data_IF_543649915844
#
_entry.id   IF_543649915844
#
_cell.length_a   1.000
_cell.length_b   1.000
_cell.length_c   1.000
_cell.angle_alpha   90.00
_cell.angle_beta   90.00
_cell.angle_gamma   90.00
#
_symmetry.space_group_name_H-M   'P 1'
#
loop_
_entity.id
_entity.type
_entity.pdbx_description
1 polymer ?
#
# COMPACT_ATOMS: atom_id res chain seq x y z
N UNK A 1 -9.35 -2.51 -19.89
CA UNK A 1 -10.39 -3.11 -19.07
C UNK A 1 -11.36 -1.60 -18.69
N UNK A 2 -10.71 -0.54 -18.19
CA UNK A 2 -11.13 0.95 -17.90
C UNK A 2 -12.46 1.26 -19.39
N UNK A 3 -11.42 1.10 -20.43
CA UNK A 3 -12.04 1.96 -21.78
C UNK A 3 -13.65 0.70 -21.83
N UNK A 4 -13.89 -0.82 -21.32
CA UNK A 4 -14.64 -1.64 -21.67
C UNK A 4 -15.90 -1.30 -20.51
N UNK A 5 -15.82 -1.02 -19.24
CA UNK A 5 -16.46 -0.94 -17.85
C UNK A 5 -16.63 0.67 -17.35
N UNK A 6 -15.56 1.20 -17.77
CA UNK A 6 -15.73 2.79 -17.50
C UNK A 6 -15.50 3.84 -18.77
N UNK A 7 -16.87 4.05 -19.54
CA UNK A 7 -16.50 4.76 -21.14
C UNK A 7 -16.56 5.88 -20.38
N UNK A 8 -16.01 6.94 -21.39
CA UNK A 8 -15.73 8.42 -21.42
C UNK A 8 -16.85 8.61 -21.43
N UNK A 9 -17.22 10.04 -20.23
CA UNK A 9 -18.47 10.29 -19.96
C UNK A 9 -18.99 11.92 -20.54
N UNK A 10 -19.28 11.52 -22.30
CA UNK A 10 -19.94 12.86 -22.78
C UNK A 10 -21.10 12.54 -23.82
N UNK A 11 -21.83 13.87 -23.61
CA UNK A 11 -23.07 13.91 -24.23
C UNK A 11 -23.09 12.85 -26.02
N UNK A 12 -22.35 12.70 -26.42
CA UNK A 12 -22.18 12.65 -27.65
C UNK A 12 -21.65 11.08 -27.70
N UNK A 13 -21.34 10.15 -26.73
CA UNK A 13 -21.09 8.93 -26.66
C UNK A 13 -21.82 8.30 -25.33
N UNK A 14 -23.09 9.05 -24.89
CA UNK A 14 -23.62 8.39 -23.92
C UNK A 14 -24.43 6.91 -24.01
N UNK A 15 -24.99 6.54 -25.52
CA UNK A 15 -25.39 5.70 -25.67
C UNK A 15 -24.77 4.28 -26.52
N UNK A 16 -23.81 5.74 -27.08
CA UNK A 16 -22.79 4.27 -27.91
C UNK A 16 -21.64 4.57 -27.44
N UNK A 17 -20.50 3.86 -26.44
CA UNK A 17 -19.12 4.37 -25.74
C UNK A 17 -18.44 3.65 -27.07
N UNK A 18 -17.42 4.59 -27.27
CA UNK A 18 -16.62 4.23 -27.75
C UNK A 18 -15.78 3.41 -27.56
N UNK A 19 -15.02 2.20 -28.02
CA UNK A 19 -14.72 0.49 -27.70
C UNK A 19 -13.17 0.69 -27.74
N UNK A 20 -12.84 0.30 -27.10
CA UNK A 20 -11.05 -0.08 -27.38
C UNK A 20 -11.07 -0.87 -28.81
N UNK A 21 -9.72 -0.25 -29.38
CA UNK A 21 -9.46 -0.99 -30.49
C UNK A 21 -9.67 -2.74 -30.85
N UNK A 22 -9.67 -3.52 -31.40
CA UNK A 22 -9.25 -4.74 -31.64
C UNK A 22 -8.11 -5.30 -31.30
N UNK A 23 -7.10 -4.25 -31.92
CA UNK A 23 -5.71 -4.63 -31.16
C UNK A 23 -5.12 -4.78 -30.26
N UNK A 24 -5.96 -3.40 -29.22
CA UNK A 24 -5.82 -3.11 -27.80
C UNK A 24 -6.05 -4.52 -27.06
N UNK A 25 -7.38 -4.83 -27.18
CA UNK A 25 -7.61 -6.43 -27.05
C UNK A 25 -7.26 -7.55 -27.22
N UNK A 26 -6.61 -7.80 -28.31
CA UNK A 26 -5.75 -8.53 -28.81
C UNK A 26 -4.83 -9.09 -27.80
N UNK A 27 -3.46 -7.39 -27.44
CA UNK A 27 -2.07 -7.81 -27.17
C UNK A 27 -3.05 -7.63 -25.65
N UNK A 28 -3.84 -7.20 -24.96
CA UNK A 28 -4.59 -7.09 -23.35
C UNK A 28 -4.76 -9.21 -23.33
N UNK A 29 -5.38 -9.35 -24.09
CA UNK A 29 -5.52 -10.77 -24.49
C UNK A 29 -4.48 -12.06 -24.03
N UNK A 30 -3.53 -11.81 -24.94
CA UNK A 30 -2.29 -12.65 -25.31
C UNK A 30 -1.36 -12.26 -23.98
N UNK A 31 -1.08 -10.94 -23.23
CA UNK A 31 -0.54 -11.18 -21.88
C UNK A 31 -1.01 -11.61 -20.85
N UNK A 32 -2.52 -11.28 -20.89
CA UNK A 32 -3.03 -11.75 -19.59
C UNK A 32 -3.73 -13.09 -19.49
N UNK A 33 -4.38 -13.29 -20.43
CA UNK A 33 -5.07 -15.14 -21.01
C UNK A 33 -3.97 -16.15 -20.17
N UNK A 34 -2.96 -16.25 -20.34
CA UNK A 34 -2.26 -16.94 -19.70
C UNK A 34 -1.92 -17.06 -18.27
N UNK A 35 -2.32 -15.94 -17.50
CA UNK A 35 -1.96 -15.58 -16.47
C UNK A 35 -3.46 -16.11 -15.59
N UNK A 36 -4.19 -15.40 -16.17
CA UNK A 36 -5.73 -15.77 -16.25
C UNK A 36 -6.09 -17.39 -15.78
N UNK A 37 -5.56 -18.24 -16.75
CA UNK A 37 -5.39 -19.77 -17.17
C UNK A 37 -4.96 -20.60 -16.06
N UNK A 38 -3.94 -19.73 -15.11
CA UNK A 38 -3.29 -20.30 -14.32
C UNK A 38 -4.12 -20.10 -12.89
N UNK A 39 -4.86 -19.37 -12.47
CA UNK A 39 -5.39 -19.31 -11.29
C UNK A 39 -7.27 -20.12 -12.08
N UNK A 40 -7.06 -21.03 -13.12
CA UNK A 40 -8.15 -21.90 -13.38
C UNK A 40 -9.33 -20.62 -13.84
N UNK A 41 -8.90 -19.48 -14.58
CA UNK A 41 -9.88 -18.27 -15.27
C UNK A 41 -9.71 -18.86 -16.87
N UNK A 42 -10.54 -18.58 -17.60
CA UNK A 42 -11.01 -18.41 -19.01
C UNK A 42 -11.04 -16.85 -19.66
N UNK A 43 -10.69 -16.25 -20.45
CA UNK A 43 -10.68 -15.36 -20.84
C UNK A 43 -12.09 -14.79 -20.96
N UNK A 44 -12.88 -13.90 -20.37
CA UNK A 44 -14.32 -13.86 -20.59
C UNK A 44 -14.88 -13.46 -21.87
N UNK A 45 -15.87 -14.19 -21.99
CA UNK A 45 -16.92 -13.83 -23.00
C UNK A 45 -17.05 -12.18 -23.18
N UNK A 46 -17.45 -11.54 -22.23
CA UNK A 46 -17.51 -10.49 -21.92
C UNK A 46 -16.30 -9.04 -22.48
N UNK A 47 -15.10 -9.37 -22.45
CA UNK A 47 -14.01 -9.13 -23.00
C UNK A 47 -13.49 -9.90 -24.54
N UNK A 48 -14.36 -10.37 -25.30
CA UNK A 48 -14.29 -11.28 -26.40
C UNK A 48 -13.64 -9.85 -27.84
N UNK A 49 -12.50 -9.93 -28.41
CA UNK A 49 -11.83 -9.15 -29.11
C UNK A 49 -12.64 -8.89 -30.57
N UNK A 50 -13.81 -9.95 -30.85
CA UNK A 50 -13.95 -10.31 -32.06
C UNK A 50 -14.81 -9.28 -32.82
N UNK A 51 -15.91 -8.86 -31.75
CA UNK A 51 -17.01 -7.75 -32.20
C UNK A 51 -16.13 -6.23 -31.92
N UNK A 52 -15.05 -5.88 -31.23
CA UNK A 52 -14.12 -4.43 -31.71
C UNK A 52 -13.52 -3.88 -33.09
N UNK A 53 -14.01 -3.00 -33.16
CA UNK A 53 -13.67 -2.32 -34.04
C UNK A 53 -12.30 -2.30 -34.86
N UNK A 54 -11.75 -2.09 -35.93
CA UNK A 54 -10.70 -1.79 -35.99
C UNK A 54 -10.56 -0.59 -36.66
N UNK A 55 -9.44 -0.27 -36.66
CA UNK A 55 -9.19 1.38 -36.46
C UNK A 55 -9.48 2.36 -37.80
N UNK A 56 -8.78 1.18 -39.14
CA UNK A 56 -9.16 1.68 -40.27
C UNK A 56 -10.47 1.64 -40.99
N UNK A 57 -11.10 0.97 -40.24
CA UNK A 57 -12.90 0.65 -40.55
C UNK A 57 -13.97 1.58 -39.17
N UNK A 58 -13.32 2.65 -38.31
CA UNK A 58 -14.02 3.12 -37.41
C UNK A 58 -13.30 3.62 -36.16
N UNK A 59 -14.12 4.88 -35.28
CA UNK A 59 -13.22 5.44 -34.67
C UNK A 59 -13.40 4.51 -32.83
N UNK A 60 -12.07 4.20 -32.71
CA UNK A 60 -11.53 3.36 -31.62
C UNK A 60 -10.65 3.85 -30.28
N UNK A 61 -10.58 3.47 -29.52
CA UNK A 61 -9.40 3.75 -28.47
C UNK A 61 -8.07 3.13 -28.60
N UNK A 62 -6.90 4.10 -28.46
CA UNK A 62 -6.06 3.30 -28.62
C UNK A 62 -4.66 3.58 -27.51
N UNK A 63 -3.79 3.12 -26.85
CA UNK A 63 -3.20 3.53 -25.75
C UNK A 63 -2.54 5.04 -26.53
N UNK A 64 -2.24 5.20 -27.52
CA UNK A 64 -1.56 6.49 -27.60
C UNK A 64 -2.02 7.91 -27.47
N UNK A 65 -3.79 7.40 -27.32
CA UNK A 65 -4.58 8.41 -27.35
C UNK A 65 -5.17 8.78 -26.03
N UNK A 66 -4.37 8.10 -24.88
CA UNK A 66 -5.21 8.30 -23.33
C UNK A 66 -3.27 8.53 -22.70
N UNK A 67 -2.23 8.07 -23.00
CA UNK A 67 -1.13 8.20 -22.17
C UNK A 67 -0.38 9.13 -23.30
N UNK A 68 -0.51 10.44 -23.27
CA UNK A 68 0.22 11.55 -24.16
C UNK A 68 2.00 11.67 -23.03
N UNK A 69 2.02 11.07 -22.00
CA UNK A 69 3.46 10.63 -21.58
C UNK A 69 3.21 9.76 -20.40
N UNK A 70 4.02 8.30 -20.96
CA UNK A 70 4.65 7.18 -20.64
C UNK A 70 5.82 7.19 -21.00
N UNK A 71 7.34 7.34 -20.41
CA UNK A 71 8.67 7.76 -20.75
C UNK A 71 8.63 5.80 -21.32
N UNK A 72 9.31 5.78 -22.60
CA UNK A 72 9.03 4.43 -23.53
C UNK A 72 9.87 3.30 -22.68
N UNK A 73 9.82 2.95 -21.47
CA UNK A 73 10.04 1.71 -21.06
C UNK A 73 8.90 0.80 -20.69
N UNK A 74 7.70 0.61 -21.14
CA UNK A 74 7.39 -0.76 -21.29
C UNK A 74 7.34 -1.40 -22.13
N UNK A 75 8.23 -1.70 -22.15
CA UNK A 75 8.57 -3.34 -22.78
C UNK A 75 7.75 -4.36 -22.50
N UNK A 76 6.96 -4.71 -23.94
CA UNK A 76 5.71 -5.82 -23.21
C UNK A 76 6.41 -6.96 -24.10
N UNK A 77 7.26 -7.95 -23.60
CA UNK A 77 7.86 -8.92 -24.40
C UNK A 77 6.83 -9.91 -23.73
N UNK A 78 5.83 -10.29 -24.31
CA UNK A 78 4.98 -11.48 -24.35
C UNK A 78 5.78 -12.77 -25.02
N UNK A 79 6.95 -13.16 -24.12
CA UNK A 79 7.48 -14.21 -24.50
C UNK A 79 8.72 -15.17 -23.48
N UNK A 80 8.32 -14.82 -22.06
CA UNK A 80 8.71 -16.04 -21.47
C UNK A 80 8.51 -15.56 -19.64
N UNK A 81 7.99 -16.78 -18.66
CA UNK A 81 7.95 -16.50 -17.34
C UNK A 81 9.31 -15.89 -16.73
N UNK A 82 9.55 -15.13 -17.71
CA UNK A 82 10.54 -14.79 -16.63
C UNK A 82 10.54 -12.94 -16.51
N UNK A 83 10.06 -12.73 -15.32
CA UNK A 83 10.15 -11.10 -14.96
C UNK A 83 11.01 -10.12 -15.20
N UNK A 84 11.95 -10.31 -16.47
CA UNK A 84 13.29 -9.18 -16.60
C UNK A 84 12.94 -8.22 -15.90
N UNK A 85 13.80 -8.22 -14.55
CA UNK A 85 13.32 -7.15 -13.58
C UNK A 85 13.37 -5.58 -14.39
N UNK A 86 12.58 -5.07 -14.56
CA UNK A 86 12.93 -3.37 -14.65
C UNK A 86 13.48 -3.40 -13.34
N UNK A 87 15.06 -2.99 -13.84
CA UNK A 87 16.58 -2.80 -12.99
C UNK A 87 15.89 -1.50 -11.60
N UNK A 88 15.63 -1.75 -10.53
CA UNK A 88 15.35 -1.07 -9.59
C UNK A 88 16.08 0.18 -9.71
N UNK A 89 16.62 0.31 -10.92
CA UNK A 89 17.21 1.75 -11.13
C UNK A 89 16.78 3.06 -11.69
N UNK A 90 15.54 2.62 -11.37
CA UNK A 90 14.83 3.83 -11.78
C UNK A 90 13.56 4.45 -10.40
N UNK A 91 14.00 4.06 -9.15
CA UNK A 91 13.12 4.12 -8.26
C UNK A 91 13.61 5.39 -7.50
N UNK A 92 12.99 6.28 -7.42
CA UNK A 92 12.86 7.65 -7.39
C UNK A 92 12.15 8.08 -5.88
N UNK A 93 12.38 7.28 -5.25
CA UNK A 93 12.03 7.64 -3.83
C UNK A 93 12.08 9.11 -2.55
N UNK A 94 11.48 9.79 -2.61
CA UNK A 94 11.64 11.14 -2.00
C UNK A 94 12.04 10.61 -0.31
N UNK A 95 13.27 11.10 0.13
CA UNK A 95 13.52 10.61 1.49
C UNK A 95 12.91 11.51 2.76
N UNK A 96 12.00 10.98 3.42
CA UNK A 96 11.14 11.70 4.14
C UNK A 96 12.01 11.38 5.53
N UNK A 97 12.40 13.03 6.60
CA UNK A 97 13.05 12.93 7.75
C UNK A 97 12.18 12.53 8.39
N UNK A 98 12.80 11.42 9.70
CA UNK A 98 12.43 11.08 10.85
C UNK A 98 11.79 12.42 11.93
N UNK A 99 10.92 13.37 11.51
CA UNK A 99 11.30 14.78 12.77
C UNK A 99 9.93 14.39 13.35
N UNK A 100 9.37 15.17 14.73
CA UNK A 100 7.95 15.25 15.17
C UNK A 100 7.06 15.71 14.36
N UNK A 101 7.13 16.70 13.63
CA UNK A 101 6.52 17.39 12.78
C UNK A 101 5.60 16.03 11.98
N UNK A 102 6.63 15.61 11.29
CA UNK A 102 6.26 14.42 10.67
C UNK A 102 5.59 13.20 11.08
N UNK A 103 5.90 13.08 12.05
CA UNK A 103 5.83 11.87 13.08
C UNK A 103 3.90 12.09 13.32
N UNK A 104 3.71 13.34 13.94
CA UNK A 104 2.46 13.75 14.19
C UNK A 104 1.42 13.85 13.12
N UNK A 105 1.94 14.30 11.81
CA UNK A 105 1.11 14.05 10.70
C UNK A 105 0.63 13.54 9.98
N UNK A 106 1.71 12.51 9.97
CA UNK A 106 1.35 11.11 8.80
C UNK A 106 0.73 10.18 9.71
N UNK A 107 0.64 10.23 10.78
CA UNK A 107 -0.25 9.01 11.77
C UNK A 107 0.03 7.59 11.24
N UNK A 108 1.42 7.30 11.78
CA UNK A 108 1.78 5.92 11.52
C UNK A 108 0.80 5.11 12.36
N UNK A 109 0.32 3.80 12.02
CA UNK A 109 -0.33 2.53 12.49
C UNK A 109 0.74 2.33 13.12
N UNK A 110 2.21 1.67 12.58
CA UNK A 110 3.13 0.76 13.49
C UNK A 110 4.52 1.58 13.50
N UNK A 111 5.36 1.57 14.52
CA UNK A 111 6.22 2.00 14.69
C UNK A 111 7.31 0.76 15.54
N UNK A 112 8.29 0.14 14.71
CA UNK A 112 9.31 -0.86 15.46
C UNK A 112 10.69 -0.71 14.90
N UNK A 113 11.37 -0.83 15.96
CA UNK A 113 12.95 -1.06 15.37
C UNK A 113 13.02 -2.75 14.76
N UNK A 114 13.82 -2.63 13.23
CA UNK A 114 13.86 -3.95 12.94
C UNK A 114 15.27 -4.08 12.14
N UNK A 115 15.62 -5.46 12.08
CA UNK A 115 16.70 -5.64 11.40
C UNK A 115 16.63 -6.06 9.79
N UNK A 116 16.90 -5.81 8.96
CA UNK A 116 16.63 -6.08 7.69
C UNK A 116 17.21 -7.62 7.22
N UNK A 117 17.10 -8.78 6.75
CA UNK A 117 17.26 -9.64 6.75
C UNK A 117 17.42 -10.27 4.97
N UNK A 118 16.54 -9.69 4.71
CA UNK A 118 16.75 -9.39 3.17
C UNK A 118 15.79 -8.94 2.42
N UNK A 119 15.62 -8.26 1.01
CA UNK A 119 14.50 -7.81 0.20
C UNK A 119 13.93 -9.07 -0.96
N UNK A 120 12.88 -9.38 -0.86
CA UNK A 120 12.38 -10.64 -2.01
C UNK A 120 11.78 -9.50 -2.91
N UNK A 121 12.26 -9.23 -3.90
CA UNK A 121 11.34 -8.85 -5.39
C UNK A 121 10.81 -10.35 -5.70
N UNK A 122 9.93 -10.12 -6.14
CA UNK A 122 8.78 -11.25 -6.95
C UNK A 122 7.89 -10.59 -7.91
N UNK A 123 8.40 -11.01 -9.24
CA UNK A 123 7.21 -10.55 -10.22
C UNK A 123 6.67 -8.76 -10.26
N UNK A 124 7.14 -7.75 -9.99
CA UNK A 124 6.52 -6.45 -9.57
C UNK A 124 6.24 -6.14 -8.00
N UNK A 125 6.17 -7.36 -7.15
CA UNK A 125 5.88 -7.92 -5.64
C UNK A 125 7.20 -7.49 -5.20
N UNK A 126 7.59 -5.98 -4.09
CA UNK A 126 8.76 -6.09 -3.46
C UNK A 126 8.61 -6.53 -2.09
N UNK A 127 8.82 -7.22 -1.54
CA UNK A 127 8.84 -7.32 0.18
C UNK A 127 10.01 -7.73 0.73
N UNK A 128 9.89 -6.31 1.82
CA UNK A 128 11.16 -6.92 3.01
C UNK A 128 10.95 -8.06 4.05
N UNK A 129 12.09 -8.69 4.36
CA UNK A 129 11.81 -9.72 5.40
C UNK A 129 12.66 -8.86 6.62
N UNK A 130 11.97 -8.56 7.70
CA UNK A 130 12.64 -8.08 8.79
C UNK A 130 12.35 -8.60 9.88
N UNK A 131 13.59 -8.66 10.77
CA UNK A 131 13.14 -9.05 12.23
C UNK A 131 13.28 -8.27 12.92
N UNK A 132 12.08 -8.44 13.89
CA UNK A 132 11.49 -6.99 15.15
C UNK A 132 12.55 -7.57 16.49
N UNK A 133 12.55 -6.31 16.48
CA UNK A 133 13.71 -6.34 17.68
C UNK A 133 12.95 -5.82 18.68
N UNK A 134 12.03 -4.66 18.83
CA UNK A 134 11.45 -4.08 19.67
C UNK A 134 10.37 -3.24 18.79
N UNK A 135 9.37 -2.96 19.37
CA UNK A 135 7.90 -2.54 18.96
C UNK A 135 7.86 -1.35 19.75
N UNK A 136 7.54 -0.06 18.94
CA UNK A 136 7.46 1.15 19.92
C UNK A 136 6.14 1.49 20.12
N UNK A 137 5.06 1.49 18.67
CA UNK A 137 4.06 1.97 18.17
C UNK A 137 3.09 0.71 17.84
N UNK A 138 2.18 -0.18 17.69
CA UNK A 138 1.47 -1.30 17.18
C UNK A 138 -0.12 -0.42 17.28
N UNK A 139 -0.88 -0.71 16.38
CA UNK A 139 -2.23 -0.40 16.42
C UNK A 139 -3.04 -1.74 16.31
N UNK A 140 -3.87 -2.05 15.01
CA UNK A 140 -4.32 -2.88 14.88
C UNK A 140 -4.15 -4.58 14.77
N UNK A 141 -3.43 -4.58 13.61
CA UNK A 141 -2.14 -5.46 13.17
C UNK A 141 -1.38 -5.92 14.45
N UNK A 142 -1.09 -7.30 14.89
CA UNK A 142 -0.42 -8.11 16.01
C UNK A 142 0.96 -8.42 15.40
N UNK A 143 1.67 -7.72 15.69
CA UNK A 143 2.75 -7.62 14.94
C UNK A 143 3.89 -8.61 16.30
N UNK A 144 4.63 -9.54 15.49
CA UNK A 144 5.56 -10.79 17.15
C UNK A 144 6.65 -10.10 17.07
N UNK A 145 7.46 -10.32 17.80
CA UNK A 145 8.76 -10.30 17.93
C UNK A 145 9.81 -10.89 17.17
N UNK A 146 9.49 -11.30 16.42
CA UNK A 146 9.67 -12.30 14.95
C UNK A 146 10.17 -12.01 13.43
N UNK A 147 9.95 -12.48 12.78
CA UNK A 147 10.45 -12.21 11.30
C UNK A 147 9.11 -11.83 11.11
N UNK A 148 9.14 -10.78 9.92
CA UNK A 148 7.76 -9.89 9.69
C UNK A 148 7.93 -9.87 8.06
N UNK A 149 7.30 -9.65 7.29
CA UNK A 149 7.11 -9.40 6.33
C UNK A 149 6.57 -7.75 5.35
N UNK A 150 7.23 -6.80 5.19
CA UNK A 150 6.69 -5.62 5.27
C UNK A 150 6.92 -5.58 3.39
N UNK A 151 5.08 -4.99 3.13
CA UNK A 151 4.68 -5.40 1.93
C UNK A 151 4.83 -3.90 0.97
N UNK A 152 5.70 -3.54 -0.19
CA UNK A 152 5.11 -2.85 -1.30
C UNK A 152 3.75 -2.70 -2.16
N UNK A 153 2.75 -1.54 -2.35
CA UNK A 153 2.16 -1.65 -3.05
C UNK A 153 2.81 -1.40 -4.88
N UNK A 154 3.92 -1.24 -5.04
CA UNK A 154 4.80 -1.03 -5.94
C UNK A 154 5.69 -1.43 -6.04
N UNK A 155 6.48 -1.67 -7.61
CA UNK A 155 7.66 -2.62 -7.45
C UNK A 155 8.99 -1.93 -7.24
N UNK A 156 8.69 -0.97 -6.66
CA UNK A 156 9.41 -0.16 -5.41
C UNK A 156 10.10 -0.59 -4.26
N UNK A 157 11.00 -0.43 -3.08
CA UNK A 157 11.15 -0.99 -2.35
C UNK A 157 11.36 1.17 -1.66
N UNK A 158 10.41 1.55 -1.60
CA UNK A 158 10.19 2.85 -1.10
C UNK A 158 9.87 3.33 0.57
N UNK A 159 10.74 3.56 1.40
CA UNK A 159 12.29 3.90 1.71
C UNK A 159 13.15 2.59 0.96
N UNK A 160 14.34 3.17 0.75
CA UNK A 160 15.08 2.10 0.31
C UNK A 160 15.39 1.55 1.72
N UNK A 161 15.84 0.48 1.80
CA UNK A 161 16.73 -0.53 2.86
C UNK A 161 17.64 -1.76 2.23
N UNK A 162 18.38 -1.14 3.00
CA UNK A 162 20.00 -2.29 3.20
C UNK A 162 19.75 -3.39 4.17
N UNK A 163 19.64 -4.57 3.59
CA UNK A 163 20.28 -6.02 4.37
C UNK A 163 21.01 -5.85 5.22
N UNK A 164 20.44 -6.72 6.16
CA UNK A 164 21.97 -6.65 7.44
C UNK A 164 22.06 -5.35 8.45
N UNK A 165 21.68 -4.23 7.94
CA UNK A 165 21.29 -3.17 8.81
C UNK A 165 20.37 -2.93 9.28
N UNK A 166 19.87 -2.13 11.00
CA UNK A 166 19.34 -1.99 11.32
C UNK A 166 18.44 -0.65 11.28
N UNK A 167 16.89 -0.62 11.58
CA UNK A 167 15.95 0.84 10.80
C UNK A 167 14.97 1.18 11.90
N UNK A 168 14.62 2.00 12.50
CA UNK A 168 13.75 2.44 12.83
C UNK A 168 12.88 2.72 11.72
N UNK A 169 11.56 1.55 11.79
CA UNK A 169 10.70 1.90 10.68
C UNK A 169 9.14 2.28 10.79
N UNK A 170 8.61 3.16 10.31
CA UNK A 170 7.16 3.76 10.99
C UNK A 170 6.19 3.57 9.72
N UNK A 171 5.67 3.15 9.31
CA UNK A 171 4.82 2.83 8.18
C UNK A 171 2.84 2.54 8.34
N UNK A 172 2.52 1.97 7.77
CA UNK A 172 1.19 1.83 7.43
C UNK A 172 -0.04 0.33 7.53
N UNK A 173 -0.62 0.04 8.64
CA UNK A 173 -1.26 -1.42 8.32
C UNK A 173 -2.22 -1.69 7.62
N UNK A 174 -2.50 -2.50 6.76
CA UNK A 174 -3.39 -3.51 6.02
C UNK A 174 -4.37 -4.36 6.99
N UNK A 175 -5.44 -3.76 7.37
CA UNK A 175 -6.23 -4.39 8.66
C UNK A 175 -6.89 -5.80 8.05
N UNK A 176 -7.30 -5.21 6.48
CA UNK A 176 -8.04 -6.60 6.24
C UNK A 176 -7.39 -7.47 5.87
N UNK A 177 -6.14 -7.35 5.96
CA UNK A 177 -4.91 -8.63 5.19
C UNK A 177 -4.22 -9.15 6.27
N UNK A 178 -4.10 -8.19 7.35
CA UNK A 178 -3.39 -8.42 8.34
C UNK A 178 -1.92 -8.03 8.02
N UNK A 179 -1.65 -6.83 7.01
CA UNK A 179 0.24 -6.72 6.72
C UNK A 179 0.37 -5.65 7.06
N UNK A 180 1.75 -5.33 7.64
CA UNK A 180 2.67 -4.35 7.47
C UNK A 180 3.30 -3.85 5.96
N UNK A 181 2.60 -2.53 5.83
CA UNK A 181 3.10 -1.77 4.49
C UNK A 181 4.12 -1.08 4.69
N UNK A 182 5.14 -1.18 3.92
CA UNK A 182 5.88 0.10 3.23
C UNK A 182 5.75 0.92 2.26
N UNK A 183 4.83 1.95 2.31
CA UNK A 183 4.41 2.30 1.07
C UNK A 183 5.10 4.03 0.86
N UNK A 184 5.00 4.55 0.01
CA UNK A 184 5.37 6.34 0.06
C UNK A 184 4.50 7.22 0.71
N UNK A 185 5.76 7.50 1.72
CA UNK A 185 4.99 8.34 3.24
C UNK A 185 5.40 7.50 4.18
N UNK A 186 5.99 6.45 4.33
CA UNK A 186 6.76 5.55 5.56
C UNK A 186 7.94 6.40 5.54
N UNK A 187 8.66 5.87 6.66
CA UNK A 187 9.83 6.38 7.15
C UNK A 187 10.61 4.96 7.51
N UNK A 188 11.68 4.96 6.98
CA UNK A 188 12.91 3.95 7.41
C UNK A 188 13.81 4.84 7.52
N UNK A 189 14.42 4.96 8.75
CA UNK A 189 15.87 5.60 9.11
C UNK A 189 16.80 4.54 9.57
N UNK A 190 18.08 4.49 9.58
CA UNK A 190 19.33 3.85 10.36
C UNK A 190 19.02 3.64 11.94
N UNK A 191 18.64 3.18 12.62
CA UNK A 191 18.59 2.81 14.01
C UNK A 191 19.78 3.86 14.32
N UNK A 192 19.43 4.89 15.59
CA UNK A 192 20.06 5.90 15.99
C UNK A 192 19.67 5.42 17.97
N UNK A 193 20.10 5.33 19.01
CA UNK A 193 19.66 5.29 20.22
C UNK A 193 19.07 6.54 20.36
N UNK A 194 19.60 7.61 20.21
CA UNK A 194 18.79 8.98 20.76
C UNK A 194 17.73 9.25 19.92
N UNK A 195 17.49 8.78 18.50
CA UNK A 195 16.27 8.52 17.75
C UNK A 195 15.31 7.85 18.49
N UNK A 196 15.45 6.62 18.65
CA UNK A 196 14.63 5.53 19.18
C UNK A 196 13.90 6.39 20.58
N UNK A 197 14.74 6.85 21.64
CA UNK A 197 14.51 7.91 22.87
C UNK A 197 13.51 8.83 22.20
N UNK A 198 13.58 9.67 21.23
CA UNK A 198 12.90 11.05 20.77
C UNK A 198 11.60 9.93 20.24
N UNK A 199 11.43 9.13 19.13
CA UNK A 199 10.09 8.64 18.78
C UNK A 199 9.04 8.04 19.92
N UNK A 200 9.70 7.48 21.44
CA UNK A 200 9.23 7.18 22.12
C UNK A 200 8.49 8.44 23.00
N UNK A 201 9.12 9.69 22.94
CA UNK A 201 8.28 10.88 23.49
C UNK A 201 6.99 11.29 22.68
N UNK A 202 7.64 10.88 21.29
CA UNK A 202 6.73 11.65 20.38
C UNK A 202 5.41 10.92 20.72
N UNK A 203 5.87 9.44 20.91
CA UNK A 203 4.25 8.50 20.78
C UNK A 203 3.43 8.71 22.16
N UNK A 204 4.32 9.07 23.57
CA UNK A 204 3.57 9.13 24.71
C UNK A 204 2.73 10.52 24.56
N UNK A 205 3.42 11.58 23.84
CA UNK A 205 2.88 12.45 23.91
C UNK A 205 1.65 12.95 22.85
N UNK A 206 1.66 11.77 21.75
CA UNK A 206 0.36 11.96 21.09
C UNK A 206 -0.45 10.65 21.89
N UNK A 207 -0.45 9.78 23.12
CA UNK A 207 -1.00 9.51 23.79
C UNK A 207 -1.96 9.86 24.61
N UNK A 208 -0.98 10.89 24.63
CA UNK A 208 -1.47 12.23 25.82
C UNK A 208 -2.55 12.94 25.73
N UNK A 209 -2.63 13.16 24.00
CA UNK A 209 -3.16 14.87 23.22
C UNK A 209 -4.28 13.74 23.17
N UNK A 210 -4.53 12.26 23.01
CA UNK A 210 -6.08 11.75 22.43
C UNK A 210 -6.76 11.60 23.71
N UNK A 211 -5.71 11.69 24.96
CA UNK A 211 -6.58 11.25 26.19
C UNK A 211 -7.53 12.40 26.78
N UNK A 212 -7.18 14.10 26.32
CA UNK A 212 -7.92 15.29 26.33
C UNK A 212 -9.31 15.40 25.13
N UNK A 213 -9.30 14.49 24.84
CA UNK A 213 -11.08 14.49 23.72
C UNK A 213 -11.85 13.28 24.23
N UNK A 214 -11.61 12.56 25.11
CA UNK A 214 -12.55 11.56 25.63
C UNK A 214 -13.61 12.68 26.40
N UNK A 215 -14.91 12.58 26.53
CA UNK A 215 -15.59 13.05 26.93
C UNK A 215 -16.26 12.62 28.37
N UNK A 216 -16.81 13.53 29.40
CA UNK A 216 -17.13 13.73 30.79
C UNK A 216 -17.74 12.45 30.76
N UNK A 217 -17.21 11.68 31.24
CA UNK A 217 -18.13 10.26 31.94
C UNK A 217 -18.08 10.29 33.28
N UNK A 218 -18.98 10.72 34.01
CA UNK A 218 -19.83 10.25 35.15
C UNK A 218 -18.60 10.17 36.54
N UNK A 219 -18.85 11.11 37.45
CA UNK A 219 -18.58 10.84 38.73
C UNK A 219 -19.66 9.80 39.53
N UNK A 220 -19.00 8.98 39.75
CA UNK A 220 -19.43 7.66 40.44
C UNK A 220 -19.59 7.90 41.86
N UNK A 221 -21.29 8.77 42.16
CA UNK A 221 -21.71 8.42 43.46
C UNK A 221 -21.30 7.33 44.52
N UNK A 222 -20.09 7.55 45.27
CA UNK A 222 -19.65 6.71 46.26
C UNK A 222 -20.87 6.61 47.21
N UNK A 223 -22.09 5.10 46.93
CA UNK A 223 -23.04 4.22 47.82
C UNK A 223 -21.92 4.52 49.11
N UNK A 224 -21.96 5.48 50.59
CA UNK A 224 -21.63 4.69 51.97
C UNK A 224 -22.34 4.02 52.24
N UNK A 225 -22.11 2.92 52.95
CA UNK A 225 -23.10 1.75 53.87
C UNK A 225 -22.53 2.62 55.28
N UNK A 226 -23.33 2.32 55.90
CA UNK A 226 -22.86 2.67 57.36
C UNK A 226 -24.14 3.31 58.23
N UNK A 227 -25.14 2.37 58.97
CA UNK A 227 -26.12 1.91 59.96
C UNK A 227 -25.48 2.39 61.17
N UNK A 228 -26.10 3.10 61.92
CA UNK A 228 -27.13 3.25 63.09
C UNK A 228 -27.55 4.01 64.25
N UNK A 229 -28.92 3.83 64.42
CA UNK A 229 -29.51 4.10 65.57
C UNK A 229 -29.64 5.22 66.16
N UNK A 230 -30.72 5.56 66.56
CA UNK A 230 -31.47 6.01 68.10
C UNK A 230 -32.47 7.61 67.47
N UNK A 231 -33.90 6.94 67.59
CA UNK A 231 -35.11 7.59 68.87
C UNK A 231 -34.50 9.15 69.89
N UNK A 232 -35.25 10.52 68.95
CA UNK A 232 -36.14 10.71 70.36
C UNK A 232 -37.11 12.28 69.41
#
# INVERSE_FOLDING_TARGET
LCAMYAPICTLEFLYDPIKPCKSVCQRARDGCEPIMRRYNHSWPESLACDELPVYERGVCISPEAIVTELPEDFPMDSNNGNCRGASSERCKCKPIKATQKTYLRNNYNYVIRAKVKEVKTKCHDVTAVVEVKEILKSSLVNIPKDTVNLYTNSGCLCPPLSANEEYIIMGYEDEERSRLLLVEGSIAEKWKDRLGKKVKRWDQKLRHLGKGKGEPGQSDSAQKSGKTSNSR
#
